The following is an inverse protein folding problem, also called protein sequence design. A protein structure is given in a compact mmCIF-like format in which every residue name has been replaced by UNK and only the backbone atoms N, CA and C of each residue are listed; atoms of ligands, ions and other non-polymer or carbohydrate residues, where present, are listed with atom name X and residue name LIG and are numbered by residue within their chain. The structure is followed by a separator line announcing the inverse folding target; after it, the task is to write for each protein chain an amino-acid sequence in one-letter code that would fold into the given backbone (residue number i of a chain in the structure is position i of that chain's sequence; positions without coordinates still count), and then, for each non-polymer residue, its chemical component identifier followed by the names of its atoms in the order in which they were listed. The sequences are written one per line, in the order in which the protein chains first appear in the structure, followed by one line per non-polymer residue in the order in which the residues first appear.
data_IF_734665456329
#
_entry.id   IF_734665456329
#
_cell.length_a   1.000
_cell.length_b   1.000
_cell.length_c   1.000
_cell.angle_alpha   90.00
_cell.angle_beta   90.00
_cell.angle_gamma   90.00
#
_symmetry.space_group_name_H-M   'P 1'
#
loop_
_entity.id
_entity.type
_entity.pdbx_description
1 polymer ?
#
# COMPACT_ATOMS: atom_id res chain seq x y z
N UNK A 1 9.36 16.89 0.68
CA UNK A 1 8.84 16.11 0.29
C UNK A 1 9.59 15.66 -1.20
N UNK A 2 9.84 14.87 -1.47
CA UNK A 2 10.04 14.74 -3.13
C UNK A 2 9.39 13.61 -3.45
N UNK A 3 8.64 13.46 -5.33
CA UNK A 3 8.26 12.47 -5.53
C UNK A 3 7.98 12.22 -6.29
N UNK A 4 9.01 10.93 -6.59
CA UNK A 4 9.31 10.25 -7.87
C UNK A 4 8.18 8.96 -8.37
N UNK A 5 8.57 8.94 -9.89
CA UNK A 5 7.67 7.61 -10.53
C UNK A 5 8.42 6.85 -11.11
N UNK A 6 7.84 5.30 -11.33
CA UNK A 6 8.56 4.92 -12.66
C UNK A 6 6.83 3.75 -12.40
N UNK A 7 7.65 3.29 -14.11
CA UNK A 7 6.47 2.14 -14.33
C UNK A 7 7.24 1.06 -14.60
N UNK A 8 6.82 -0.58 -14.20
CA UNK A 8 7.21 -1.66 -14.99
C UNK A 8 6.33 -2.45 -15.89
N UNK A 9 6.96 -2.64 -17.40
CA UNK A 9 6.01 -3.74 -18.16
C UNK A 9 7.08 -4.85 -18.19
N UNK A 10 6.44 -6.21 -18.48
CA UNK A 10 7.22 -7.49 -18.69
C UNK A 10 8.33 -7.35 -19.78
N UNK A 11 7.72 -6.29 -20.80
CA UNK A 11 9.05 -6.57 -22.13
C UNK A 11 9.61 -5.93 -21.49
N UNK A 12 10.05 -4.53 -21.16
CA UNK A 12 10.52 -3.59 -20.90
C UNK A 12 11.63 -3.20 -19.93
N UNK A 13 11.02 -3.96 -18.47
CA UNK A 13 11.55 -4.01 -17.50
C UNK A 13 10.62 -2.23 -16.54
N UNK A 14 11.41 -1.72 -15.59
CA UNK A 14 11.24 -0.59 -15.43
C UNK A 14 11.87 1.06 -15.81
N UNK A 15 11.05 1.94 -16.22
CA UNK A 15 11.06 3.06 -16.78
C UNK A 15 10.63 4.16 -16.18
N UNK A 16 11.43 5.21 -15.69
CA UNK A 16 13.01 5.28 -15.72
C UNK A 16 13.34 3.91 -14.73
N UNK A 17 14.37 3.88 -14.31
CA UNK A 17 15.18 3.31 -13.31
C UNK A 17 14.67 3.43 -11.91
N UNK A 18 14.83 2.30 -10.86
CA UNK A 18 14.14 2.67 -9.86
C UNK A 18 15.26 3.42 -9.22
N UNK A 19 14.67 4.29 -8.33
CA UNK A 19 16.09 5.07 -7.87
C UNK A 19 16.26 4.98 -6.39
N UNK A 20 17.02 3.69 -6.48
CA UNK A 20 17.74 3.56 -5.20
C UNK A 20 17.92 3.98 -4.74
N UNK A 21 19.01 5.48 -4.54
CA UNK A 21 19.11 6.71 -3.73
C UNK A 21 18.53 7.12 -2.75
N UNK A 22 17.16 6.89 -3.35
CA UNK A 22 16.16 7.41 -2.64
C UNK A 22 15.59 6.48 -1.20
N UNK A 23 16.08 5.38 -1.39
CA UNK A 23 16.31 4.61 -0.50
C UNK A 23 15.84 4.82 1.45
N UNK A 24 15.21 4.22 1.92
CA UNK A 24 15.02 4.76 3.97
C UNK A 24 13.95 4.51 4.71
N UNK A 25 14.63 5.00 6.14
CA UNK A 25 13.05 4.76 6.58
C UNK A 25 12.04 5.80 5.86
N UNK A 26 12.31 7.22 5.66
CA UNK A 26 11.51 8.01 5.43
C UNK A 26 10.91 8.23 4.01
N UNK A 27 11.08 6.71 3.48
CA UNK A 27 10.55 6.70 1.60
C UNK A 27 9.45 5.67 2.14
N UNK A 28 8.69 6.06 1.44
CA UNK A 28 6.87 5.66 1.25
C UNK A 28 6.86 5.04 -0.43
N UNK A 29 7.09 3.95 -0.54
CA UNK A 29 6.30 3.36 -2.20
C UNK A 29 5.44 2.24 -1.76
N UNK A 30 4.70 3.29 -3.17
CA UNK A 30 3.16 2.85 -3.67
C UNK A 30 3.39 2.25 -4.47
N UNK A 31 2.92 0.78 -4.63
CA UNK A 31 2.88 0.13 -6.04
C UNK A 31 1.55 -0.29 -6.06
N UNK A 32 0.83 -0.02 -7.50
CA UNK A 32 -0.33 -0.51 -8.08
C UNK A 32 0.56 -1.09 -9.16
N UNK A 33 -0.25 -2.50 -9.67
CA UNK A 33 -0.10 -3.24 -10.61
C UNK A 33 -1.24 -4.06 -11.03
N UNK A 34 -1.42 -4.78 -12.35
CA UNK A 34 -1.93 -5.75 -12.67
C UNK A 34 -2.44 -7.24 -11.68
N UNK A 35 -3.23 -7.61 -11.71
CA UNK A 35 -3.86 -8.48 -10.45
C UNK A 35 -3.26 -10.02 -11.42
N UNK A 36 -2.73 -10.15 -12.58
CA UNK A 36 -1.75 -11.26 -12.57
C UNK A 36 -0.36 -11.21 -12.76
N UNK A 37 0.05 -10.67 -12.27
CA UNK A 37 1.37 -9.95 -12.09
C UNK A 37 1.69 -10.73 -10.58
N UNK A 38 0.89 -11.17 -9.69
CA UNK A 38 1.11 -11.55 -8.57
C UNK A 38 1.94 -12.87 -8.69
N UNK A 39 2.33 -13.55 -9.72
CA UNK A 39 2.82 -14.92 -10.51
C UNK A 39 4.32 -14.40 -11.19
N UNK A 40 4.35 -13.44 -10.86
CA UNK A 40 5.81 -13.11 -11.71
C UNK A 40 6.24 -11.92 -10.69
N UNK A 41 7.05 -12.54 -9.53
CA UNK A 41 8.06 -11.71 -8.61
C UNK A 41 9.05 -10.90 -9.23
N UNK A 42 9.21 -10.85 -10.22
CA UNK A 42 10.27 -9.92 -10.82
C UNK A 42 10.28 -8.25 -10.55
N UNK A 43 8.99 -7.70 -10.74
CA UNK A 43 8.51 -6.54 -10.77
C UNK A 43 8.97 -6.19 -9.01
N UNK A 44 8.29 -7.33 -8.09
CA UNK A 44 8.37 -6.69 -6.74
C UNK A 44 9.98 -7.56 -5.51
N UNK A 45 10.46 -8.34 -7.01
CA UNK A 45 11.78 -8.39 -6.39
C UNK A 45 12.50 -7.23 -6.09
N UNK A 46 12.36 -6.37 -7.81
CA UNK A 46 13.03 -5.46 -7.55
C UNK A 46 13.18 -4.24 -6.93
N UNK A 47 11.52 -4.02 -6.44
CA UNK A 47 11.49 -2.92 -5.78
C UNK A 47 11.78 -3.11 -4.02
N UNK A 48 12.07 -4.48 -3.52
CA UNK A 48 12.36 -5.02 -2.30
C UNK A 48 14.15 -4.86 -2.80
N UNK A 49 14.55 -5.32 -3.70
CA UNK A 49 16.17 -5.06 -3.81
C UNK A 49 16.51 -3.31 -3.75
N UNK A 50 15.51 -2.81 -4.47
CA UNK A 50 15.71 -1.13 -4.69
C UNK A 50 15.27 -0.33 -3.26
N UNK A 51 14.53 -0.43 -2.51
CA UNK A 51 14.26 -0.17 -1.58
C UNK A 51 14.43 -1.08 -0.12
N UNK A 52 14.91 -1.75 0.70
CA UNK A 52 15.30 -2.55 1.69
C UNK A 52 14.93 -1.86 2.56
N UNK A 53 14.57 -0.54 3.03
CA UNK A 53 14.10 0.27 4.45
C UNK A 53 13.22 0.89 3.93
N UNK A 54 12.82 1.24 2.76
CA UNK A 54 11.46 2.06 2.64
C UNK A 54 9.99 1.14 3.15
N UNK A 55 9.45 1.93 3.39
CA UNK A 55 7.73 1.54 3.53
C UNK A 55 7.77 1.25 2.16
N UNK A 56 6.90 0.04 2.22
CA UNK A 56 6.59 -0.69 0.74
C UNK A 56 5.29 -0.91 0.41
N UNK A 57 4.35 -0.56 0.37
CA UNK A 57 2.66 -1.21 0.43
C UNK A 57 2.64 -0.89 -1.22
N UNK A 58 1.14 -1.17 -1.56
CA UNK A 58 0.62 -1.44 -2.81
C UNK A 58 -0.64 -2.18 -2.80
N UNK A 59 -1.24 -2.20 -4.12
CA UNK A 59 -1.99 -3.14 -4.44
C UNK A 59 -2.91 -3.29 -5.54
N UNK A 60 -3.50 -5.03 -6.01
CA UNK A 60 -3.71 -4.90 -7.46
C UNK A 60 -4.82 -3.99 -7.98
N UNK A 61 -4.83 -3.47 -9.31
CA UNK A 61 -5.45 -2.58 -9.41
C UNK A 61 -6.47 -3.26 -10.86
N UNK A 62 -7.65 -2.60 -11.81
CA UNK A 62 -8.30 -2.93 -12.78
C UNK A 62 -7.46 -2.58 -14.31
N UNK A 63 -6.29 -1.66 -13.91
CA UNK A 63 -5.71 -0.32 -14.96
C UNK A 63 -5.09 0.10 -13.86
N UNK A 64 -3.61 0.56 -14.64
CA UNK A 64 -1.88 0.81 -13.93
C UNK A 64 -2.52 2.84 -14.85
N UNK A 65 -2.64 3.55 -13.86
CA UNK A 65 -2.70 5.08 -14.00
C UNK A 65 -0.88 5.79 -14.03
N UNK A 66 -0.34 5.84 -14.95
CA UNK A 66 1.06 6.49 -15.66
C UNK A 66 0.98 7.44 -15.96
N UNK A 67 1.25 8.83 -15.41
CA UNK A 67 0.99 10.31 -15.76
C UNK A 67 -0.19 10.08 -16.66
N UNK A 68 -0.43 10.14 -17.81
CA UNK A 68 -2.00 11.04 -18.70
C UNK A 68 -2.37 9.72 -19.62
N UNK A 69 -1.81 8.16 -18.65
CA UNK A 69 -2.20 7.17 -19.89
C UNK A 69 -2.75 5.87 -19.07
N UNK A 70 -3.27 5.31 -19.14
CA UNK A 70 -3.36 4.25 -18.20
C UNK A 70 -3.40 3.01 -19.20
N UNK A 71 -2.80 2.43 -18.16
CA UNK A 71 -1.88 0.51 -19.19
C UNK A 71 -2.84 -0.89 -18.49
N UNK A 72 -2.77 -1.20 -19.15
CA UNK A 72 -2.94 -3.16 -18.65
C UNK A 72 -1.51 -4.15 -18.30
N UNK A 73 -1.33 -4.73 -17.43
CA UNK A 73 0.04 -5.70 -17.10
C UNK A 73 0.74 -4.87 -16.96
N UNK A 74 1.13 -3.99 -16.46
CA UNK A 74 1.91 -3.49 -15.67
C UNK A 74 1.86 -2.82 -14.38
N UNK A 75 2.79 -2.35 -13.57
CA UNK A 75 2.98 -1.70 -12.49
C UNK A 75 3.55 0.01 -12.37
N UNK A 76 2.64 0.52 -11.70
CA UNK A 76 3.11 2.18 -11.52
C UNK A 76 3.49 1.65 -10.29
N UNK A 77 4.42 2.76 -10.20
CA UNK A 77 5.23 3.12 -8.65
C UNK A 77 5.29 4.67 -8.46
N UNK A 78 4.96 4.98 -7.34
CA UNK A 78 5.05 6.46 -6.71
C UNK A 78 6.01 6.41 -5.37
N UNK A 79 7.16 7.06 -5.51
CA UNK A 79 7.93 7.02 -4.20
C UNK A 79 7.79 8.20 -3.86
N UNK A 80 7.60 8.32 -2.64
CA UNK A 80 7.50 9.54 -1.64
C UNK A 80 8.29 9.63 -0.70
N UNK A 81 9.70 10.32 -0.70
CA UNK A 81 10.55 10.83 0.39
C UNK A 81 10.19 12.04 1.02
N UNK A 82 10.56 11.56 2.42
CA UNK A 82 9.71 12.77 3.49
C UNK A 82 11.23 13.09 4.58
N UNK A 83 11.06 14.00 4.86
CA UNK A 83 12.10 14.13 5.39
C UNK A 83 12.18 14.40 6.70
N UNK A 84 10.79 14.71 7.70
CA UNK A 84 10.19 15.00 8.63
C UNK A 84 9.54 13.64 9.16
N UNK A 85 8.50 13.27 7.99
CA UNK A 85 7.65 12.39 8.69
C UNK A 85 7.56 10.94 8.93
N UNK A 86 7.60 10.44 9.53
CA UNK A 86 7.88 9.05 10.86
C UNK A 86 7.00 8.00 9.51
N UNK A 87 7.23 6.66 9.09
CA UNK A 87 6.19 6.09 9.08
C UNK A 87 6.44 4.59 9.69
N UNK A 88 5.15 4.28 9.80
CA UNK A 88 4.84 3.00 9.78
C UNK A 88 3.98 1.92 9.09
N UNK A 89 4.14 0.87 8.32
CA UNK A 89 3.39 -0.07 8.26
C UNK A 89 3.23 -1.03 9.01
N UNK A 90 1.33 -1.18 8.85
CA UNK A 90 1.09 -2.36 9.89
C UNK A 90 0.57 -3.18 8.45
N UNK A 91 0.23 -4.32 8.99
CA UNK A 91 -0.87 -5.33 8.26
C UNK A 91 -1.54 -6.66 9.08
N UNK A 92 -2.64 -7.16 8.49
CA UNK A 92 -3.68 -7.99 9.07
C UNK A 92 -4.42 -8.89 8.14
N UNK A 93 -4.29 -10.04 8.40
CA UNK A 93 -5.43 -11.16 7.78
C UNK A 93 -6.87 -10.73 8.34
N UNK A 94 -7.45 -10.94 7.18
CA UNK A 94 -9.47 -10.66 7.05
C UNK A 94 -9.46 -12.38 6.65
N UNK A 95 -10.41 -12.80 7.65
CA UNK A 95 -11.26 -13.58 7.68
C UNK A 95 -12.46 -13.61 6.56
N UNK A 96 -12.83 -12.99 6.37
CA UNK A 96 -13.76 -12.76 5.66
C UNK A 96 -14.46 -11.52 5.97
N UNK A 97 -15.41 -10.86 4.87
CA UNK A 97 -16.51 -9.54 5.46
C UNK A 97 -16.74 -9.09 6.77
N UNK A 98 -16.99 -10.03 7.64
CA UNK A 98 -17.83 -9.83 9.20
C UNK A 98 -16.52 -9.55 10.10
N UNK A 99 -15.23 -10.30 9.11
CA UNK A 99 -14.12 -9.71 10.20
C UNK A 99 -13.85 -8.38 9.64
N UNK A 100 -14.05 -7.62 8.96
CA UNK A 100 -13.85 -6.03 8.49
C UNK A 100 -13.85 -5.63 9.30
N UNK A 101 -14.27 -5.11 10.56
CA UNK A 101 -14.41 -4.26 11.39
C UNK A 101 -12.98 -4.36 12.37
N UNK A 102 -13.01 -5.79 12.75
CA UNK A 102 -11.98 -6.32 13.71
C UNK A 102 -10.81 -5.77 12.87
N UNK A 103 -10.51 -5.58 11.62
CA UNK A 103 -9.46 -6.10 11.11
C UNK A 103 -9.06 -4.44 11.16
N UNK A 104 -9.83 -3.50 11.13
CA UNK A 104 -9.97 -2.30 11.25
C UNK A 104 -9.07 -1.82 12.75
N UNK A 105 -9.73 -2.20 13.30
CA UNK A 105 -9.79 -2.37 14.94
C UNK A 105 -7.93 -2.84 15.21
N UNK A 106 -7.15 -3.95 14.27
CA UNK A 106 -6.01 -4.77 14.96
C UNK A 106 -4.95 -3.55 14.00
N UNK A 107 -5.31 -2.64 12.85
CA UNK A 107 -4.56 -2.06 12.03
C UNK A 107 -4.55 -0.57 13.20
N UNK A 108 -5.77 -0.34 13.38
CA UNK A 108 -5.34 0.87 14.50
C UNK A 108 -4.57 0.41 15.42
N UNK A 109 -4.86 -0.02 16.39
CA UNK A 109 -3.96 -0.66 17.78
C UNK A 109 -2.31 -0.75 17.07
N UNK A 110 -2.21 -1.31 16.21
CA UNK A 110 -0.56 -1.47 15.42
C UNK A 110 -0.12 0.02 15.44
N UNK A 111 -0.73 1.11 15.10
CA UNK A 111 -0.70 2.68 14.27
C UNK A 111 -0.45 3.64 16.24
N UNK A 112 -1.57 3.56 16.41
CA UNK A 112 -2.11 4.56 17.67
C UNK A 112 -0.71 4.53 17.99
N UNK A 113 0.31 3.87 18.89
CA UNK A 113 1.49 4.76 19.19
C UNK A 113 2.39 5.46 18.32
N UNK A 114 3.11 6.59 18.88
CA UNK A 114 4.12 7.61 18.75
C UNK A 114 5.39 7.02 18.32
N UNK A 115 5.40 7.62 16.65
CA UNK A 115 6.83 7.04 16.30
C UNK A 115 7.74 8.37 16.65
N UNK A 116 9.12 8.33 17.01
CA UNK A 116 9.57 8.88 16.94
C UNK A 116 9.52 10.31 17.54
N UNK A 117 8.83 9.97 18.86
CA UNK A 117 8.27 11.36 19.24
C UNK A 117 6.74 11.90 18.59
N UNK A 118 6.42 11.70 17.14
CA UNK A 118 5.76 12.30 16.47
C UNK A 118 4.44 11.60 16.93
N UNK A 119 2.90 12.04 16.73
CA UNK A 119 1.55 11.53 16.46
C UNK A 119 1.41 11.01 15.48
N UNK A 120 0.26 9.94 15.26
CA UNK A 120 -0.32 9.68 13.60
C UNK A 120 -1.28 10.98 13.62
N UNK A 121 -0.99 11.26 12.44
CA UNK A 121 -1.62 11.99 11.46
C UNK A 121 -2.49 11.68 10.43
N UNK A 122 -1.76 10.90 9.76
CA UNK A 122 -2.96 9.94 8.49
C UNK A 122 -2.33 8.71 8.31
N UNK A 123 -3.55 7.75 7.93
CA UNK A 123 -3.48 7.33 6.98
C UNK A 123 -3.74 6.47 6.25
N UNK A 124 -2.90 5.25 5.20
CA UNK A 124 -3.12 5.57 4.39
C UNK A 124 -3.47 4.01 4.03
N UNK A 125 -4.39 3.22 3.88
CA UNK A 125 -5.57 1.73 3.89
C UNK A 125 -5.41 1.20 2.57
N UNK A 126 -4.83 0.02 2.45
CA UNK A 126 -4.88 -0.98 1.03
C UNK A 126 -5.70 -1.99 1.61
N UNK A 127 -6.39 -2.85 0.65
CA UNK A 127 -7.55 -3.67 1.30
C UNK A 127 -7.76 -4.54 0.10
N UNK A 128 -7.62 -5.89 0.67
CA UNK A 128 -8.12 -6.95 -0.02
C UNK A 128 -9.69 -6.76 -0.71
N UNK A 129 -9.94 -6.40 -2.15
CA UNK A 129 -10.78 -6.00 -2.76
C UNK A 129 -12.33 -7.01 -2.31
N UNK A 130 -12.34 -7.81 -2.75
CA UNK A 130 -13.24 -9.02 -2.83
C UNK A 130 -14.13 -9.96 -1.32
N UNK A 131 -13.20 -9.93 -0.44
CA UNK A 131 -13.48 -10.49 0.82
C UNK A 131 -13.64 -9.60 2.30
N UNK A 132 -13.45 -8.65 1.82
CA UNK A 132 -13.97 -7.55 2.61
C UNK A 132 -15.04 -5.89 2.72
N UNK A 133 -15.66 -6.43 3.66
CA UNK A 133 -16.29 -4.97 3.66
C UNK A 133 -15.93 -3.62 3.99
N UNK A 134 -15.85 -2.83 3.17
CA UNK A 134 -14.76 -1.22 3.12
C UNK A 134 -15.23 -0.87 4.04
N UNK A 135 -16.73 -0.75 3.96
CA UNK A 135 -17.00 0.14 5.20
C UNK A 135 -17.39 -0.02 6.58
N UNK A 136 -16.64 -1.20 6.62
CA UNK A 136 -17.17 -1.90 8.11
C UNK A 136 -15.37 -1.56 8.59
N UNK A 137 -14.55 -1.82 7.36
CA UNK A 137 -13.05 -1.80 7.64
C UNK A 137 -12.93 -0.07 8.04
N UNK A 138 -13.30 0.92 7.40
CA UNK A 138 -13.15 1.99 7.56
C UNK A 138 -13.88 2.31 8.89
N UNK A 139 -15.20 2.02 9.42
CA UNK A 139 -15.67 1.88 10.69
C UNK A 139 -14.86 1.60 11.54
N UNK A 140 -14.53 0.47 11.62
CA UNK A 140 -13.46 -0.07 12.76
C UNK A 140 -11.94 0.39 13.13
N UNK A 141 -11.42 0.91 12.15
CA UNK A 141 -10.60 1.76 12.23
C UNK A 141 -10.14 2.97 12.86
N UNK A 142 -11.51 4.30 12.54
CA UNK A 142 -11.67 5.13 12.75
C UNK A 142 -12.33 5.42 14.05
N UNK A 143 -13.27 3.72 14.85
CA UNK A 143 -13.51 4.59 16.19
C UNK A 143 -12.34 3.70 16.86
N UNK A 144 -10.73 3.23 16.46
CA UNK A 144 -10.01 3.08 17.29
C UNK A 144 -8.95 3.69 17.30
N UNK A 145 -8.68 4.63 16.51
CA UNK A 145 -7.43 5.64 15.73
C UNK A 145 -8.22 6.89 16.19
N UNK A 146 -7.01 7.50 17.20
CA UNK A 146 -7.09 9.29 17.96
C UNK A 146 -8.06 9.82 17.04
N UNK A 147 -8.71 10.58 17.37
CA UNK A 147 -9.76 12.10 17.00
C UNK A 147 -8.57 13.10 16.01
N UNK A 148 -9.08 13.26 14.81
CA UNK A 148 -8.62 14.29 13.77
C UNK A 148 -7.55 13.20 12.95
N UNK A 149 -6.88 11.73 13.04
CA UNK A 149 -6.50 11.05 11.87
C UNK A 149 -7.15 11.44 10.89
N UNK A 150 -6.24 11.58 9.54
CA UNK A 150 -7.15 11.52 8.23
C UNK A 150 -6.90 9.99 7.88
N UNK A 151 -8.36 9.58 7.07
CA UNK A 151 -7.74 8.29 6.71
C UNK A 151 -8.00 7.98 5.20
N UNK A 152 -7.08 7.36 4.60
CA UNK A 152 -7.77 7.44 3.07
C UNK A 152 -7.19 6.29 2.04
N UNK A 153 -8.04 5.75 1.42
CA UNK A 153 -7.37 4.68 0.80
C UNK A 153 -8.71 3.96 0.13
N UNK A 154 -8.21 2.69 -0.45
CA UNK A 154 -9.19 1.46 -1.39
C UNK A 154 -9.23 0.35 -1.14
N UNK A 155 -9.63 -0.19 -2.24
CA UNK A 155 -9.72 -1.72 -2.24
C UNK A 155 -9.41 -1.72 -3.31
N UNK A 156 -8.44 -2.85 -3.37
CA UNK A 156 -8.18 -3.30 -4.32
C UNK A 156 -8.67 -4.18 -5.69
N UNK A 157 -8.72 -4.21 -6.89
CA UNK A 157 -9.28 -4.11 -8.14
C UNK A 157 -8.40 -5.56 -9.00
N UNK A 158 -9.41 -6.16 -9.94
CA UNK A 158 -8.61 -7.44 -10.71
C UNK A 158 -9.45 -7.00 -11.82
N UNK A 159 -9.47 -6.24 -12.46
CA UNK A 159 -10.09 -5.91 -13.24
C UNK A 159 -12.23 -6.24 -13.84
N UNK A 160 -12.03 -6.85 -14.54
CA UNK A 160 -13.78 -7.16 -14.26
C UNK A 160 -13.90 -8.74 -13.63
N UNK A 161 -13.18 -9.17 -13.12
CA UNK A 161 -13.19 -10.71 -12.43
C UNK A 161 -13.97 -11.11 -11.06
N UNK A 162 -13.37 -10.17 -10.35
CA UNK A 162 -14.18 -10.20 -9.14
C UNK A 162 -13.65 -11.65 -8.25
N UNK A 163 -12.68 -11.82 -8.52
CA UNK A 163 -12.06 -13.45 -7.82
C UNK A 163 -10.36 -12.91 -7.21
N UNK A 164 -10.23 -12.81 -7.42
CA UNK A 164 -8.49 -12.11 -6.55
C UNK A 164 -8.14 -10.87 -6.82
N UNK A 165 -8.04 -10.44 -5.68
CA UNK A 165 -7.00 -9.57 -5.64
C UNK A 165 -5.78 -9.43 -4.62
N UNK A 166 -4.65 -8.84 -4.94
CA UNK A 166 -3.66 -8.97 -3.70
C UNK A 166 -3.25 -7.38 -3.06
N UNK A 167 -2.47 -7.54 -1.94
CA UNK A 167 -2.10 -5.88 -1.50
C UNK A 167 -0.89 -6.60 -1.28
N UNK A 168 0.30 -5.53 -1.13
CA UNK A 168 1.77 -5.73 -0.63
C UNK A 168 1.98 -5.71 0.46
N UNK A 169 2.60 -7.51 0.90
CA UNK A 169 2.81 -7.23 2.76
C UNK A 169 4.68 -7.47 2.16
N UNK A 170 5.77 -7.22 3.31
CA UNK A 170 6.38 -6.63 2.99
C UNK A 170 7.47 -6.57 1.43
N UNK A 171 6.22 -5.80 0.73
CA UNK A 171 6.91 -6.47 -0.86
C UNK A 171 6.50 -7.47 -1.83
N UNK A 172 5.72 -8.42 -0.87
CA UNK A 172 5.13 -9.74 -1.81
C UNK A 172 3.17 -9.75 -1.86
N UNK A 173 3.07 -10.01 -3.34
CA UNK A 173 1.62 -10.01 -3.21
C UNK A 173 0.68 -10.71 -2.18
N UNK A 174 0.30 -10.55 -1.76
CA UNK A 174 -0.73 -11.22 -0.76
C UNK A 174 -2.04 -11.20 -0.96
N UNK A 175 -2.85 -11.99 -0.58
CA UNK A 175 -4.24 -12.26 -0.83
C UNK A 175 -5.12 -12.39 0.11
N UNK A 176 -6.10 -11.84 1.08
CA UNK A 176 -6.63 -12.16 2.30
C UNK A 176 -6.16 -11.32 3.31
N UNK A 177 -5.47 -9.97 2.87
CA UNK A 177 -4.81 -9.01 3.95
C UNK A 177 -5.77 -7.47 4.02
N UNK A 178 -5.53 -6.90 4.60
CA UNK A 178 -5.31 -5.13 4.87
C UNK A 178 -3.93 -4.80 5.14
N UNK A 179 -3.03 -4.00 4.67
CA UNK A 179 -2.15 -3.21 5.12
C UNK A 179 -2.26 -1.84 4.95
N UNK A 180 -1.43 -0.97 5.69
CA UNK A 180 -2.25 0.29 6.76
C UNK A 180 -0.69 0.67 6.38
N UNK A 181 -0.47 2.61 5.82
CA UNK A 181 0.44 2.88 6.50
C UNK A 181 -0.09 4.11 6.67
N UNK A 182 0.44 4.11 8.48
CA UNK A 182 0.86 5.90 8.87
C UNK A 182 1.54 6.33 9.04
N UNK A 183 1.32 7.59 9.10
CA UNK A 183 2.45 9.27 8.60
C UNK A 183 1.75 9.86 9.58
N UNK A 184 2.88 9.89 10.63
CA UNK A 184 3.37 10.73 11.80
C UNK A 184 3.74 12.49 11.27
N UNK A 185 3.31 12.81 12.38
CA UNK A 185 3.79 14.74 12.45
C UNK A 185 2.72 15.20 12.86
N UNK A 186 2.66 16.96 12.64
CA UNK A 186 1.67 17.56 13.05
C UNK A 186 0.75 17.92 11.65
#
# INVERSE_FOLDING_TARGET
MQVTRAEYHPATGWTPALPTDQDGPGTLVMAFGAWDLRNDDTPFASLRSAFPRAAVTGCSTAGEIAGPAVHDNSVSVAIARFERTPLRVAHTAVAGSADSAGAGRRLADALRADVAGQRLAAVVLLSHGVVVDGTELGHGLAAALPDGVRISGGLAGDAAKFENTWVLVSGHPTSGVVAAVGLYGD
#
